data_IF_927080609509
#
_entry.id   IF_927080609509
#
_cell.length_a   1.000
_cell.length_b   1.000
_cell.length_c   1.000
_cell.angle_alpha   90.00
_cell.angle_beta   90.00
_cell.angle_gamma   90.00
#
_symmetry.space_group_name_H-M   'P 1'
#
loop_
_entity.id
_entity.type
_entity.pdbx_description
1 polymer ?
#
# COMPACT_ATOMS: atom_id res chain seq x y z
N UNK A 1 -46.82 -41.75 4.63
CA UNK A 1 -46.67 -40.14 3.88
C UNK A 1 -46.71 -39.72 5.57
N UNK A 2 -47.07 -39.37 6.84
CA UNK A 2 -46.65 -38.67 7.89
C UNK A 2 -45.25 -38.79 8.45
N UNK A 3 -44.31 -39.78 7.67
CA UNK A 3 -42.55 -39.44 8.06
C UNK A 3 -42.13 -38.72 7.36
N UNK A 4 -42.59 -38.48 6.37
CA UNK A 4 -42.53 -37.22 4.48
C UNK A 4 -42.09 -35.90 5.48
N UNK A 5 -43.32 -35.75 5.50
CA UNK A 5 -43.62 -34.43 6.20
C UNK A 5 -42.76 -33.79 7.31
N UNK A 6 -42.33 -34.53 8.08
CA UNK A 6 -41.37 -34.22 8.90
C UNK A 6 -40.24 -33.77 9.10
N UNK A 7 -39.36 -34.80 7.77
CA UNK A 7 -38.51 -34.48 6.90
C UNK A 7 -38.29 -33.33 6.29
N UNK A 8 -39.48 -32.89 5.79
CA UNK A 8 -39.56 -31.60 4.68
C UNK A 8 -39.85 -30.57 5.73
N UNK A 9 -40.63 -30.35 7.01
CA UNK A 9 -40.56 -29.62 7.97
C UNK A 9 -39.38 -28.73 8.71
N UNK A 10 -38.84 -30.38 8.74
CA UNK A 10 -37.16 -30.28 9.51
C UNK A 10 -36.32 -29.23 8.10
N UNK A 11 -36.76 -29.44 6.72
CA UNK A 11 -35.73 -28.30 5.79
C UNK A 11 -36.19 -27.41 5.93
N UNK A 12 -37.33 -27.27 5.84
CA UNK A 12 -37.75 -25.61 5.58
C UNK A 12 -37.59 -24.78 6.88
N UNK A 13 -37.17 -25.63 8.20
CA UNK A 13 -36.54 -24.64 9.77
C UNK A 13 -35.34 -24.29 9.24
N UNK A 14 -34.30 -25.00 8.59
CA UNK A 14 -33.09 -24.79 8.00
C UNK A 14 -32.83 -23.96 7.13
N UNK A 15 -33.50 -23.18 6.34
CA UNK A 15 -33.47 -22.03 5.35
C UNK A 15 -33.65 -20.73 5.64
N UNK A 16 -33.96 -20.69 7.07
CA UNK A 16 -34.93 -18.87 7.26
C UNK A 16 -33.73 -18.19 8.20
N UNK A 17 -33.21 -18.26 8.60
CA UNK A 17 -31.99 -17.64 9.32
C UNK A 17 -31.29 -17.22 8.41
N UNK A 18 -31.18 -16.17 7.68
CA UNK A 18 -30.12 -15.56 7.70
C UNK A 18 -29.83 -14.37 8.81
N UNK A 19 -28.43 -14.89 9.74
CA UNK A 19 -28.01 -13.95 10.90
C UNK A 19 -27.75 -12.65 10.58
N UNK A 20 -28.47 -11.95 12.26
CA UNK A 20 -28.17 -11.03 12.09
C UNK A 20 -26.34 -10.01 11.94
N UNK A 21 -25.90 -11.19 12.08
CA UNK A 21 -24.42 -11.39 11.91
C UNK A 21 -24.33 -10.61 10.72
N UNK A 22 -24.80 -11.78 9.51
CA UNK A 22 -23.98 -11.36 8.36
C UNK A 22 -24.71 -9.81 7.83
N UNK A 23 -25.99 -9.05 8.28
CA UNK A 23 -26.23 -8.09 8.02
C UNK A 23 -25.23 -6.80 8.36
N UNK A 24 -25.07 -6.71 9.62
CA UNK A 24 -23.71 -5.82 9.55
C UNK A 24 -22.19 -5.83 9.36
N UNK A 25 -21.95 -7.28 8.89
CA UNK A 25 -20.94 -7.80 8.49
C UNK A 25 -20.74 -6.97 6.90
N UNK A 26 -22.54 -6.76 6.44
CA UNK A 26 -22.11 -6.22 4.72
C UNK A 26 -22.30 -4.62 4.94
N UNK A 27 -22.76 -3.94 5.98
CA UNK A 27 -22.54 -2.89 6.13
C UNK A 27 -21.20 -1.98 6.51
N UNK A 28 -20.29 -2.71 6.93
CA UNK A 28 -18.85 -2.19 7.55
C UNK A 28 -18.21 -2.85 6.03
N UNK A 29 -18.65 -3.59 5.51
CA UNK A 29 -17.67 -3.94 4.23
C UNK A 29 -18.09 -2.41 3.06
N UNK A 30 -19.51 -1.74 3.22
CA UNK A 30 -20.09 -0.28 2.54
C UNK A 30 -18.99 0.76 2.76
N UNK A 31 -18.89 0.84 4.35
CA UNK A 31 -18.37 1.63 4.46
C UNK A 31 -16.80 2.01 4.43
N UNK A 32 -15.88 0.60 3.93
CA UNK A 32 -14.62 0.74 3.74
C UNK A 32 -14.43 0.96 2.48
N UNK A 33 -15.77 0.95 1.17
CA UNK A 33 -15.64 0.38 -0.14
C UNK A 33 -14.85 2.02 -0.69
N UNK A 34 -15.38 3.03 -0.22
CA UNK A 34 -15.36 4.32 -0.97
C UNK A 34 -13.83 4.71 -0.15
N UNK A 35 -12.60 5.30 -0.90
CA UNK A 35 -11.47 5.99 -0.32
C UNK A 35 -11.96 7.19 0.45
N UNK A 36 -11.91 7.19 1.83
CA UNK A 36 -11.93 8.39 2.72
C UNK A 36 -10.38 8.63 3.30
N UNK A 37 -9.46 8.59 2.59
CA UNK A 37 -7.89 8.77 2.64
C UNK A 37 -7.80 9.70 1.92
N UNK A 38 -8.56 9.98 0.89
CA UNK A 38 -8.25 11.09 -0.29
C UNK A 38 -8.06 12.47 0.44
N UNK A 39 -6.94 13.36 0.24
CA UNK A 39 -7.20 14.50 0.34
C UNK A 39 -8.39 15.33 0.64
N UNK A 40 -9.30 15.98 1.23
CA UNK A 40 -10.59 16.56 1.06
C UNK A 40 -9.97 17.57 -0.54
N UNK A 41 -9.22 18.87 -0.34
CA UNK A 41 -8.80 19.25 -1.31
C UNK A 41 -7.60 18.93 -2.33
N UNK A 42 -7.87 19.21 -3.48
CA UNK A 42 -6.93 19.22 -4.28
C UNK A 42 -5.52 19.94 -3.87
N UNK A 43 -4.52 19.96 -3.72
CA UNK A 43 -2.87 20.78 -3.41
C UNK A 43 -2.72 20.91 -4.63
N UNK A 44 -2.66 22.71 -4.62
CA UNK A 44 -2.38 23.30 -5.65
C UNK A 44 -0.95 23.63 -5.21
N UNK A 45 -0.28 22.38 -5.77
CA UNK A 45 0.90 22.74 -6.21
C UNK A 45 1.75 23.48 -8.07
N UNK A 46 2.34 23.94 -7.79
CA UNK A 46 2.87 24.18 -9.87
C UNK A 46 3.41 22.71 -10.21
N UNK A 47 2.87 22.73 -11.02
CA UNK A 47 3.08 21.63 -12.26
C UNK A 47 4.23 21.84 -13.14
N UNK A 48 5.23 21.94 -12.77
CA UNK A 48 6.52 21.67 -12.91
C UNK A 48 7.38 21.08 -12.51
N UNK A 49 7.74 19.81 -13.21
CA UNK A 49 8.53 19.02 -12.81
C UNK A 49 9.88 19.56 -12.78
N UNK A 50 10.73 18.92 -11.96
CA UNK A 50 12.02 19.15 -11.76
C UNK A 50 12.81 18.92 -13.15
N UNK A 51 14.16 19.62 -13.29
CA UNK A 51 15.44 19.24 -14.24
C UNK A 51 16.10 17.74 -13.75
N UNK A 52 16.03 16.78 -14.61
CA UNK A 52 16.84 15.25 -14.30
C UNK A 52 17.97 15.29 -14.76
N UNK A 53 18.68 16.76 -14.90
CA UNK A 53 20.48 16.40 -15.58
C UNK A 53 21.13 16.79 -14.25
N UNK A 54 20.62 15.80 -13.17
CA UNK A 54 21.89 15.72 -11.83
C UNK A 54 22.74 16.66 -11.77
N UNK A 55 23.61 15.68 -12.67
CA UNK A 55 24.88 15.66 -12.95
C UNK A 55 25.70 17.44 -13.55
N UNK A 56 24.62 17.59 -14.27
CA UNK A 56 25.14 19.49 -14.93
C UNK A 56 25.08 19.71 -13.69
N UNK A 57 23.40 19.69 -13.08
CA UNK A 57 23.31 20.71 -12.15
C UNK A 57 24.16 20.64 -10.67
N UNK A 58 24.54 19.58 -10.32
CA UNK A 58 25.97 19.04 -9.48
C UNK A 58 27.42 20.03 -10.21
N UNK A 59 27.59 20.06 -11.06
CA UNK A 59 28.76 20.61 -11.97
C UNK A 59 28.43 21.69 -11.85
N UNK A 60 27.29 22.29 -12.22
CA UNK A 60 27.41 24.15 -12.16
C UNK A 60 26.90 24.35 -11.13
N UNK A 61 26.98 23.95 -10.25
CA UNK A 61 27.21 24.28 -8.26
C UNK A 61 27.96 23.71 -7.62
N UNK A 62 29.12 23.70 -7.88
CA UNK A 62 30.56 22.84 -7.51
C UNK A 62 30.55 23.76 -5.97
N UNK A 63 30.39 25.45 -6.48
CA UNK A 63 31.13 26.25 -5.18
C UNK A 63 30.21 25.89 -4.02
N UNK A 64 29.19 25.25 -4.08
CA UNK A 64 27.95 24.90 -2.78
C UNK A 64 28.90 23.54 -2.15
N UNK A 65 29.12 23.09 -2.76
CA UNK A 65 29.63 21.73 -2.22
C UNK A 65 30.34 21.46 -0.74
N UNK A 66 30.88 23.22 -0.44
CA UNK A 66 31.73 23.66 0.65
C UNK A 66 30.51 23.54 2.12
N UNK A 67 29.28 23.83 1.57
CA UNK A 67 28.31 23.38 2.71
C UNK A 67 27.03 22.49 2.91
N UNK A 68 26.82 21.66 1.34
CA UNK A 68 26.21 21.33 0.94
C UNK A 68 26.28 19.85 -0.15
N UNK A 69 25.50 18.91 1.07
CA UNK A 69 25.72 17.92 0.18
C UNK A 69 25.35 17.71 -1.72
N UNK A 70 25.61 17.04 -2.19
CA UNK A 70 24.74 16.45 -3.78
C UNK A 70 23.22 16.42 -3.73
N UNK A 71 22.90 15.80 -2.73
CA UNK A 71 21.14 15.92 -2.18
C UNK A 71 20.70 16.65 -2.18
N UNK A 72 21.27 17.66 -1.17
CA UNK A 72 21.28 19.19 -0.87
C UNK A 72 20.82 20.11 -1.65
N UNK A 73 22.03 20.07 -2.56
CA UNK A 73 22.25 21.02 -3.83
C UNK A 73 21.23 20.79 -5.19
N UNK A 74 20.68 19.17 -5.13
CA UNK A 74 19.43 18.74 -5.78
C UNK A 74 18.16 18.92 -5.17
N UNK A 75 17.78 19.17 -4.02
CA UNK A 75 16.53 19.24 -3.57
C UNK A 75 16.46 21.15 -3.64
N UNK A 76 17.39 22.05 -3.50
CA UNK A 76 17.56 23.48 -3.70
C UNK A 76 17.58 23.62 -5.35
N UNK A 77 17.53 22.49 -6.48
CA UNK A 77 17.11 22.63 -7.48
C UNK A 77 15.98 22.63 -7.54
N UNK A 78 15.40 21.66 -7.12
CA UNK A 78 14.00 21.10 -7.02
C UNK A 78 13.03 21.92 -6.73
N UNK A 79 13.44 22.55 -5.36
CA UNK A 79 12.42 23.84 -4.89
C UNK A 79 12.57 25.50 -5.59
N UNK A 80 13.66 25.22 -6.88
CA UNK A 80 13.98 26.66 -7.55
C UNK A 80 14.63 27.35 -6.13
N UNK A 81 15.44 27.35 -5.43
CA UNK A 81 15.90 28.03 -4.52
C UNK A 81 17.65 27.96 -5.07
N UNK A 82 17.98 27.64 -6.11
CA UNK A 82 19.18 27.75 -6.17
C UNK A 82 20.13 28.95 -6.21
N UNK A 83 19.05 29.86 -6.92
CA UNK A 83 19.68 31.37 -6.96
C UNK A 83 19.85 32.14 -6.23
N UNK A 84 19.06 32.16 -4.87
CA UNK A 84 18.94 32.53 -3.39
C UNK A 84 20.13 32.10 -2.48
N UNK A 85 20.12 30.53 -2.62
CA UNK A 85 21.00 30.65 -1.71
C UNK A 85 22.85 30.94 -2.66
N UNK A 86 23.10 30.67 -3.76
CA UNK A 86 24.10 31.55 -4.38
C UNK A 86 24.07 33.23 -4.19
N UNK A 87 23.20 33.84 -3.99
CA UNK A 87 23.40 35.24 -3.56
C UNK A 87 23.21 35.48 -2.11
N UNK A 88 22.98 34.27 -1.02
CA UNK A 88 23.34 34.18 0.16
C UNK A 88 24.38 34.49 0.40
N UNK A 89 25.34 33.43 -0.63
CA UNK A 89 26.97 33.19 -0.18
C UNK A 89 28.04 34.23 -0.80
N UNK A 90 27.11 35.52 -2.24
CA UNK A 90 28.03 36.27 -2.29
C UNK A 90 27.93 37.36 -1.45
N UNK A 91 26.29 37.57 -0.61
CA UNK A 91 26.35 38.80 0.39
C UNK A 91 26.92 38.65 1.74
N UNK A 92 27.06 37.30 1.86
CA UNK A 92 28.02 36.68 3.48
C UNK A 92 29.29 37.36 3.67
N UNK A 93 29.91 38.04 2.52
CA UNK A 93 30.80 38.41 2.19
C UNK A 93 30.95 40.05 2.36
N UNK A 94 30.29 40.65 2.54
CA UNK A 94 29.79 42.07 2.99
C UNK A 94 28.83 42.19 4.53
N UNK A 95 29.86 42.93 5.31
CA UNK A 95 29.33 42.78 6.70
C UNK A 95 28.08 44.04 6.94
N UNK A 96 27.99 44.79 5.50
CA UNK A 96 27.09 46.40 5.80
C UNK A 96 25.01 45.20 6.75
N UNK A 97 24.73 46.60 6.97
CA UNK A 97 23.28 45.96 7.70
C UNK A 97 22.53 45.69 6.26
N UNK A 98 22.61 46.17 5.36
CA UNK A 98 22.07 45.91 4.65
C UNK A 98 21.95 44.62 3.63
N UNK A 99 23.16 44.12 3.35
CA UNK A 99 23.16 42.77 3.44
C UNK A 99 22.97 41.52 4.17
N UNK A 100 23.19 41.70 5.42
CA UNK A 100 22.48 41.22 6.32
C UNK A 100 20.89 41.18 6.24
N UNK A 101 20.59 42.08 6.38
CA UNK A 101 18.98 42.07 6.50
C UNK A 101 18.85 41.32 5.06
N UNK A 102 19.19 41.36 3.65
CA UNK A 102 19.00 40.72 2.78
C UNK A 102 18.98 39.06 2.61
N UNK A 103 20.04 38.91 3.60
CA UNK A 103 20.27 37.48 3.59
C UNK A 103 19.38 36.96 4.34
N UNK A 104 19.04 37.12 5.75
CA UNK A 104 17.74 37.10 6.58
C UNK A 104 16.42 37.13 5.39
N UNK A 105 16.04 37.90 4.69
CA UNK A 105 14.87 38.05 3.96
C UNK A 105 14.96 36.68 2.91
N UNK A 106 16.31 36.43 2.45
CA UNK A 106 16.44 35.38 1.21
C UNK A 106 15.90 33.97 2.05
N UNK A 107 16.57 33.41 3.30
CA UNK A 107 16.33 32.89 4.22
C UNK A 107 15.19 32.26 4.91
N UNK A 108 14.17 33.31 4.56
CA UNK A 108 12.67 33.77 5.00
C UNK A 108 12.08 32.79 3.82
N UNK A 109 12.64 33.13 2.79
CA UNK A 109 12.01 32.66 1.56
C UNK A 109 12.73 30.96 0.86
N UNK A 110 13.62 30.70 1.11
CA UNK A 110 14.09 29.25 1.20
C UNK A 110 13.01 28.40 2.61
N UNK A 111 13.05 28.98 3.61
CA UNK A 111 12.60 28.28 4.49
C UNK A 111 11.09 27.78 4.20
N UNK A 112 10.00 28.92 3.70
CA UNK A 112 8.78 28.60 3.20
C UNK A 112 8.46 27.93 2.37
N UNK A 113 9.10 28.21 1.41
CA UNK A 113 9.60 26.66 -0.13
C UNK A 113 9.21 25.34 0.61
N UNK A 114 11.01 24.89 1.71
CA UNK A 114 11.23 24.14 2.30
C UNK A 114 9.32 23.38 2.97
N UNK A 115 9.41 24.67 4.15
CA UNK A 115 8.17 23.78 4.67
C UNK A 115 6.71 23.46 4.08
N UNK A 116 6.62 24.47 3.19
CA UNK A 116 5.61 23.82 1.77
C UNK A 116 5.74 22.08 1.39
N UNK A 117 6.84 22.03 1.15
CA UNK A 117 7.36 20.92 0.18
C UNK A 117 7.33 19.79 1.56
N UNK A 118 7.85 20.14 2.80
CA UNK A 118 8.26 19.25 4.19
C UNK A 118 5.96 18.34 3.98
N UNK A 119 5.01 20.00 4.30
CA UNK A 119 3.61 19.51 4.48
C UNK A 119 3.28 18.78 3.08
N UNK A 120 3.82 18.76 1.72
CA UNK A 120 3.15 18.04 0.78
C UNK A 120 3.99 16.61 1.23
N UNK A 121 4.77 16.34 1.53
CA UNK A 121 5.86 15.04 1.81
C UNK A 121 5.01 14.18 2.71
N UNK A 122 4.10 14.68 3.94
CA UNK A 122 3.85 14.25 5.30
C UNK A 122 2.93 14.39 4.72
N UNK A 123 1.67 14.89 4.13
CA UNK A 123 0.62 14.49 3.19
C UNK A 123 0.42 13.18 2.59
N UNK A 124 1.53 13.24 1.60
CA UNK A 124 1.85 11.98 0.66
C UNK A 124 1.92 10.59 1.72
N UNK A 125 2.50 10.81 2.67
CA UNK A 125 3.07 9.66 3.93
C UNK A 125 1.87 9.36 5.04
N UNK A 126 0.81 10.53 5.15
CA UNK A 126 -0.01 10.53 5.74
C UNK A 126 -1.35 9.25 4.51
N UNK A 127 -1.46 9.33 3.12
CA UNK A 127 -2.15 8.97 2.52
C UNK A 127 -1.73 7.85 2.32
N UNK A 128 -0.29 7.33 1.95
CA UNK A 128 -0.45 5.54 2.09
C UNK A 128 -0.70 4.97 3.20
N UNK A 129 -0.06 5.84 4.47
CA UNK A 129 -0.54 5.14 5.76
C UNK A 129 -2.17 4.75 5.96
N UNK A 130 -2.79 5.64 5.46
CA UNK A 130 -4.33 5.65 5.73
C UNK A 130 -4.43 4.73 4.73
N UNK A 131 -4.11 4.53 3.40
CA UNK A 131 -4.73 3.35 2.22
C UNK A 131 -3.96 2.63 2.79
N UNK A 132 -3.29 1.82 3.29
CA UNK A 132 -2.00 0.75 4.02
C UNK A 132 -3.49 0.20 4.48
N UNK A 133 -3.41 1.66 5.93
CA UNK A 133 -4.59 0.48 6.60
C UNK A 133 -5.96 -0.14 6.63
N UNK A 134 -6.41 1.37 5.85
CA UNK A 134 -7.43 0.66 4.91
C UNK A 134 -8.01 -0.58 4.34
N UNK A 135 -6.92 -1.20 3.40
CA UNK A 135 -6.73 -2.73 3.24
C UNK A 135 -5.98 -3.38 3.66
N UNK A 136 -5.45 -3.26 4.73
CA UNK A 136 -5.21 -3.87 5.69
C UNK A 136 -6.46 -4.68 6.84
N UNK A 137 -7.44 -3.69 6.78
CA UNK A 137 -8.15 -3.89 8.00
C UNK A 137 -9.17 -5.20 6.67
N UNK A 138 -9.72 -4.86 5.80
CA UNK A 138 -10.45 -5.47 4.72
C UNK A 138 -9.84 -6.37 4.21
N UNK A 139 -8.11 -6.70 4.11
CA UNK A 139 -7.49 -8.14 4.13
C UNK A 139 -8.00 -9.12 5.18
N UNK A 140 -7.67 -8.58 6.54
CA UNK A 140 -8.16 -9.42 7.85
C UNK A 140 -9.35 -9.49 7.60
N UNK A 141 -10.17 -8.74 7.40
CA UNK A 141 -11.80 -9.24 7.44
C UNK A 141 -11.91 -10.10 6.37
N UNK A 142 -11.16 -9.86 5.39
CA UNK A 142 -11.72 -11.66 4.65
C UNK A 142 -10.55 -12.53 4.85
N UNK A 143 -9.79 -12.78 5.17
CA UNK A 143 -9.38 -13.63 6.34
C UNK A 143 -10.11 -14.24 7.18
N UNK A 144 -10.90 -13.64 8.07
CA UNK A 144 -11.75 -14.16 9.41
C UNK A 144 -13.03 -14.67 8.35
N UNK A 145 -13.55 -14.19 7.17
CA UNK A 145 -14.10 -14.95 6.35
C UNK A 145 -13.77 -16.47 6.07
N UNK A 146 -12.33 -16.12 5.44
CA UNK A 146 -11.73 -17.50 5.06
C UNK A 146 -11.62 -18.73 5.93
N UNK A 147 -11.18 -17.91 7.46
CA UNK A 147 -11.14 -18.85 8.42
C UNK A 147 -12.44 -19.48 9.14
N UNK A 148 -13.35 -18.68 9.40
CA UNK A 148 -14.84 -19.28 9.46
C UNK A 148 -15.50 -20.18 8.61
N UNK A 149 -15.06 -20.43 7.03
CA UNK A 149 -15.48 -21.06 6.60
C UNK A 149 -14.69 -22.63 6.87
N UNK A 150 -13.50 -22.45 6.68
CA UNK A 150 -11.83 -23.31 6.69
C UNK A 150 -12.37 -24.01 7.84
N UNK A 151 -12.32 -23.33 9.42
CA UNK A 151 -12.82 -24.46 10.65
C UNK A 151 -14.39 -24.45 10.81
N UNK A 152 -15.66 -24.52 9.76
CA UNK A 152 -16.76 -25.40 9.15
C UNK A 152 -16.22 -26.65 8.75
N UNK A 153 -15.75 -26.27 7.53
CA UNK A 153 -15.44 -27.53 6.81
C UNK A 153 -14.49 -28.80 7.18
N UNK A 154 -13.69 -27.97 8.64
CA UNK A 154 -12.66 -29.15 9.65
C UNK A 154 -13.66 -29.69 10.24
N UNK A 155 -14.88 -29.02 10.74
CA UNK A 155 -16.00 -29.44 11.54
C UNK A 155 -16.87 -30.51 11.13
N UNK A 156 -17.07 -30.13 9.55
CA UNK A 156 -17.59 -30.95 8.89
C UNK A 156 -17.16 -32.49 8.84
N UNK A 157 -15.80 -32.17 8.47
CA UNK A 157 -14.68 -33.29 7.92
C UNK A 157 -14.96 -34.42 9.28
N UNK A 158 -14.70 -33.71 10.34
CA UNK A 158 -14.59 -34.35 11.78
C UNK A 158 -15.59 -35.41 12.13
N UNK A 159 -16.92 -34.28 11.84
CA UNK A 159 -18.62 -34.90 11.99
C UNK A 159 -18.35 -36.45 11.08
N UNK A 160 -18.27 -36.04 10.22
CA UNK A 160 -18.88 -37.21 9.15
C UNK A 160 -17.90 -37.71 9.33
N UNK A 161 -16.43 -38.38 9.61
CA UNK A 161 -15.92 -39.67 10.13
C UNK A 161 -16.39 -39.80 11.18
N UNK A 162 -16.67 -39.21 12.31
CA UNK A 162 -17.07 -39.39 13.37
C UNK A 162 -18.64 -40.24 13.39
N UNK A 163 -19.55 -39.76 12.44
CA UNK A 163 -20.41 -40.26 12.28
C UNK A 163 -20.85 -41.59 11.41
N UNK A 164 -19.85 -41.61 10.34
CA UNK A 164 -19.47 -42.83 10.22
C UNK A 164 -18.84 -43.86 10.43
N UNK A 165 -18.12 -43.90 11.47
CA UNK A 165 -17.43 -44.86 11.88
C UNK A 165 -18.64 -45.55 13.20
N UNK A 166 -19.32 -44.93 13.63
CA UNK A 166 -20.41 -44.86 14.47
C UNK A 166 -21.27 -46.14 13.56
N UNK A 167 -22.09 -45.36 12.32
CA UNK A 167 -22.74 -46.06 12.06
C UNK A 167 -22.60 -47.33 11.26
N UNK A 168 -21.20 -47.22 10.70
CA UNK A 168 -20.74 -48.26 10.53
C UNK A 168 -20.21 -49.75 11.35
N UNK A 169 -20.28 -49.41 12.76
CA UNK A 169 -20.22 -50.58 13.71
C UNK A 169 -21.18 -51.08 14.18
N UNK A 170 -22.45 -49.76 13.78
CA UNK A 170 -23.86 -50.44 14.75
C UNK A 170 -24.83 -51.28 13.22
N UNK A 171 -24.14 -50.90 12.05
CA UNK A 171 -25.00 -51.65 11.32
C UNK A 171 -24.47 -53.18 10.86
N UNK A 172 -25.73 -53.93 11.17
CA UNK A 172 -24.93 -55.79 10.74
C UNK A 172 -24.77 -56.05 9.19
N UNK A 173 -25.69 -55.50 8.47
CA UNK A 173 -25.64 -55.69 7.20
C UNK A 173 -24.54 -55.23 6.43
N UNK A 174 -23.59 -56.10 5.34
CA UNK A 174 -22.89 -56.24 5.08
C UNK A 174 -22.64 -54.76 3.53
N UNK A 175 -23.42 -54.75 2.90
CA UNK A 175 -23.74 -53.89 2.00
C UNK A 175 -24.07 -52.76 2.61
N UNK A 176 -25.20 -52.32 3.38
CA UNK A 176 -25.36 -51.41 4.06
C UNK A 176 -23.65 -50.82 4.96
N UNK A 177 -23.58 -51.37 5.63
CA UNK A 177 -22.26 -51.02 6.53
C UNK A 177 -20.64 -50.23 5.47
N UNK A 178 -21.00 -51.28 4.41
CA UNK A 178 -20.04 -51.29 3.42
C UNK A 178 -20.21 -49.53 2.67
N UNK A 179 -21.55 -49.25 2.11
CA UNK A 179 -22.15 -48.13 1.67
C UNK A 179 -21.39 -47.04 2.91
N UNK A 180 -22.31 -47.04 4.26
CA UNK A 180 -21.76 -45.69 5.31
C UNK A 180 -20.31 -45.45 4.92
N UNK A 181 -19.36 -46.89 5.22
CA UNK A 181 -18.13 -46.54 5.44
C UNK A 181 -17.02 -45.59 4.04
N UNK A 182 -17.78 -45.87 3.02
CA UNK A 182 -17.56 -45.43 1.85
C UNK A 182 -18.08 -44.14 1.45
N UNK A 183 -18.87 -43.68 1.74
CA UNK A 183 -19.84 -42.47 1.76
C UNK A 183 -19.01 -41.32 2.65
N UNK A 184 -19.26 -41.84 4.45
CA UNK A 184 -18.41 -41.19 5.50
C UNK A 184 -16.74 -40.65 5.19
N UNK A 185 -16.63 -41.93 4.60
CA UNK A 185 -14.61 -41.57 4.68
C UNK A 185 -14.63 -40.60 3.14
N UNK A 186 -15.04 -41.23 1.72
CA UNK A 186 -15.60 -39.91 0.85
C UNK A 186 -15.64 -38.40 1.34
N UNK A 187 -16.64 -38.15 1.94
CA UNK A 187 -17.51 -36.94 2.45
C UNK A 187 -15.92 -36.06 3.48
N UNK A 188 -15.58 -36.87 4.19
CA UNK A 188 -14.41 -36.40 5.11
C UNK A 188 -12.57 -35.89 4.30
N UNK A 189 -13.24 -36.78 3.35
CA UNK A 189 -11.71 -36.65 2.77
C UNK A 189 -11.82 -35.66 2.02
N UNK A 190 -13.24 -35.76 1.18
CA UNK A 190 -13.58 -34.54 0.75
C UNK A 190 -13.80 -32.94 1.07
N UNK A 191 -14.02 -32.94 2.43
CA UNK A 191 -14.16 -31.64 3.04
C UNK A 191 -12.33 -31.64 3.49
N UNK A 192 -11.99 -32.31 4.33
CA UNK A 192 -10.51 -32.00 4.22
C UNK A 192 -9.83 -31.38 3.07
N UNK A 193 -10.19 -31.90 1.46
CA UNK A 193 -9.36 -31.64 0.77
C UNK A 193 -9.67 -29.80 0.07
N UNK A 194 -11.01 -30.10 0.55
CA UNK A 194 -11.38 -28.37 0.36
C UNK A 194 -10.65 -27.73 1.36
N UNK A 195 -10.31 -27.92 2.39
CA UNK A 195 -9.25 -26.95 3.24
C UNK A 195 -8.31 -26.72 3.04
N UNK A 196 -7.41 -27.60 2.39
CA UNK A 196 -5.88 -27.48 0.94
C UNK A 196 -6.07 -26.58 0.25
N UNK A 197 -6.97 -26.48 -0.70
CA UNK A 197 -7.01 -25.75 -1.50
C UNK A 197 -8.22 -24.92 -1.79
N UNK A 198 -8.57 -24.01 -0.60
CA UNK A 198 -9.62 -23.21 -0.57
C UNK A 198 -9.61 -21.75 -1.04
N UNK A 199 -10.17 -22.08 -2.36
CA UNK A 199 -10.65 -20.97 -3.01
C UNK A 199 -10.63 -19.69 -2.24
N UNK A 200 -10.29 -18.81 -1.93
CA UNK A 200 -10.40 -17.87 -0.97
C UNK A 200 -11.67 -17.22 -1.61
N UNK A 201 -12.67 -16.13 -0.09
CA UNK A 201 -13.53 -15.29 -0.74
C UNK A 201 -12.75 -14.05 -1.55
N UNK A 202 -14.03 -13.64 -2.26
CA UNK A 202 -13.51 -12.52 -3.14
C UNK A 202 -14.20 -10.79 -2.45
N UNK A 203 -13.76 -10.02 -2.55
CA UNK A 203 -14.45 -8.99 -2.08
C UNK A 203 -14.11 -7.45 -2.95
N UNK A 204 -14.90 -7.29 -3.03
CA UNK A 204 -15.12 -6.15 -4.34
C UNK A 204 -14.51 -4.44 -3.33
N UNK A 205 -12.90 -3.81 -4.02
CA UNK A 205 -12.43 -3.07 -3.45
C UNK A 205 -12.29 -2.19 -4.53
N UNK A 206 -12.35 -0.67 -4.16
CA UNK A 206 -12.49 0.16 -4.95
C UNK A 206 -11.31 1.53 -4.54
N UNK A 207 -10.49 1.99 -5.72
CA UNK A 207 -9.93 3.01 -5.23
C UNK A 207 -9.24 3.68 -6.93
N UNK A 208 -9.83 4.31 -7.05
CA UNK A 208 -10.05 5.31 -8.36
C UNK A 208 -8.68 6.28 -8.09
N UNK A 209 -8.33 6.75 -6.93
CA UNK A 209 -6.51 7.21 -7.04
C UNK A 209 -6.14 5.96 -6.45
N UNK A 210 -5.08 5.23 -7.40
CA UNK A 210 -4.09 4.31 -7.13
C UNK A 210 -2.97 5.21 -6.90
N UNK A 211 -1.92 5.35 -6.14
CA UNK A 211 -1.29 5.92 -5.94
C UNK A 211 -0.23 4.77 -6.35
N UNK A 212 -0.26 3.39 -6.08
CA UNK A 212 1.05 2.30 -6.80
C UNK A 212 0.90 2.47 -8.41
N UNK A 213 0.02 2.75 -8.93
CA UNK A 213 -0.09 2.44 -10.35
C UNK A 213 1.23 3.45 -11.36
N UNK A 214 1.42 4.46 -10.70
CA UNK A 214 2.20 5.69 -11.18
C UNK A 214 3.81 5.37 -10.84
N UNK A 215 3.67 3.99 -9.54
CA UNK A 215 5.13 4.04 -8.90
C UNK A 215 5.19 2.39 -9.72
N UNK A 216 4.49 2.01 -10.08
CA UNK A 216 4.56 0.68 -10.97
C UNK A 216 4.64 0.80 -12.47
N UNK A 217 4.27 2.01 -13.30
CA UNK A 217 4.43 2.03 -14.43
C UNK A 217 5.84 3.08 -14.66
N UNK A 218 6.37 3.44 -13.12
CA UNK A 218 7.54 4.38 -13.39
C UNK A 218 7.28 5.95 -14.13
N UNK A 219 6.47 6.12 -14.37
CA UNK A 219 5.72 7.51 -14.89
C UNK A 219 4.60 8.12 -13.76
N UNK A 220 4.51 8.97 -14.05
CA UNK A 220 3.63 10.14 -13.57
C UNK A 220 2.38 10.33 -14.34
N UNK A 221 1.36 9.51 -14.74
CA UNK A 221 0.35 9.39 -15.52
C UNK A 221 -1.32 9.96 -14.26
N UNK A 222 -0.98 10.39 -13.22
CA UNK A 222 -2.11 10.98 -12.71
C UNK A 222 -1.62 12.05 -11.91
N UNK A 223 -2.25 13.43 -11.29
CA UNK A 223 -2.01 13.84 -10.52
C UNK A 223 -1.44 13.37 -9.25
N UNK A 224 -1.05 12.28 -8.91
CA UNK A 224 -1.04 11.52 -7.67
C UNK A 224 -0.07 11.98 -6.65
N UNK A 225 0.95 12.89 -7.31
CA UNK A 225 2.11 13.13 -6.40
C UNK A 225 2.55 14.90 -7.18
N UNK A 226 2.82 15.29 -5.81
CA UNK A 226 3.48 16.73 -5.88
C UNK A 226 4.68 16.47 -7.07
N UNK A 227 5.26 17.66 -8.02
CA UNK A 227 6.46 16.98 -8.74
C UNK A 227 7.41 17.20 -8.09
N UNK A 228 7.50 17.54 -7.00
CA UNK A 228 8.64 17.45 -6.21
C UNK A 228 9.03 16.29 -5.65
N UNK A 229 8.49 15.54 -5.03
CA UNK A 229 8.01 14.49 -4.68
C UNK A 229 8.30 13.56 -5.25
N UNK A 230 7.67 13.73 -6.72
CA UNK A 230 7.78 12.78 -8.10
C UNK A 230 9.18 12.54 -8.05
N UNK A 231 9.46 13.88 -8.23
CA UNK A 231 11.58 13.80 -8.81
C UNK A 231 12.00 13.49 -7.44
N UNK A 232 11.95 13.45 -6.47
CA UNK A 232 12.67 12.91 -5.23
C UNK A 232 12.38 11.18 -5.51
N UNK A 233 11.53 10.68 -5.92
CA UNK A 233 11.74 9.26 -5.95
C UNK A 233 11.79 8.66 -7.07
N UNK A 234 12.47 9.22 -8.15
CA UNK A 234 12.73 8.77 -9.67
C UNK A 234 13.95 9.55 -9.87
N UNK A 235 14.50 9.97 -9.91
CA UNK A 235 15.97 10.88 -9.37
C UNK A 235 17.11 9.60 -8.31
N UNK A 236 17.80 9.01 -8.72
CA UNK A 236 19.13 8.08 -8.41
C UNK A 236 19.69 8.59 -7.17
N UNK A 237 20.01 9.74 -7.84
CA UNK A 237 20.81 10.35 -6.56
C UNK A 237 19.82 10.60 -5.20
N UNK A 238 19.12 10.13 -5.14
CA UNK A 238 18.16 10.56 -3.59
C UNK A 238 18.18 8.61 -2.88
N UNK A 239 18.53 7.81 -4.00
CA UNK A 239 18.43 6.41 -3.36
C UNK A 239 19.89 6.22 -2.46
N UNK A 240 19.93 4.95 -2.01
CA UNK A 240 21.08 4.86 -0.65
C UNK A 240 22.24 4.14 -1.37
N UNK A 241 21.97 3.48 -3.31
CA UNK A 241 22.92 2.87 -3.93
C UNK A 241 23.21 3.76 -5.11
N UNK A 242 22.46 5.19 -5.39
CA UNK A 242 22.63 5.58 -6.71
C UNK A 242 22.66 4.87 -7.93
N UNK A 243 22.73 3.50 -8.43
CA UNK A 243 21.61 2.65 -9.31
C UNK A 243 21.31 2.86 -9.71
N UNK A 244 19.43 2.71 -8.88
CA UNK A 244 18.37 2.65 -9.49
C UNK A 244 17.66 3.96 -8.50
N UNK A 245 16.82 4.48 -8.88
CA UNK A 245 15.76 5.46 -7.97
C UNK A 245 15.26 4.37 -7.13
N UNK A 246 14.60 5.43 -6.13
CA UNK A 246 13.55 5.09 -5.12
C UNK A 246 12.42 3.82 -5.41
N UNK A 247 12.13 4.41 -6.69
CA UNK A 247 10.70 3.56 -7.37
C UNK A 247 11.00 2.93 -8.03
N UNK A 248 12.16 2.63 -9.18
CA UNK A 248 12.65 1.25 -9.81
C UNK A 248 13.27 0.07 -8.27
N UNK A 249 13.94 1.12 -7.26
CA UNK A 249 13.96 -0.57 -6.86
C UNK A 249 12.82 -1.17 -5.91
N UNK A 250 12.15 -0.42 -5.48
CA UNK A 250 10.34 -0.53 -4.65
C UNK A 250 9.82 -1.42 -6.14
N UNK A 251 9.59 -1.43 -7.42
CA UNK A 251 9.33 -2.29 -8.33
C UNK A 251 10.06 -3.47 -8.57
N UNK A 252 11.33 -3.74 -8.60
CA UNK A 252 12.15 -4.66 -8.42
C UNK A 252 11.79 -5.55 -7.32
N UNK A 253 11.60 -5.61 -5.73
CA UNK A 253 11.94 -5.52 -4.53
C UNK A 253 9.85 -6.21 -5.08
N UNK A 254 9.25 -5.82 -4.95
CA UNK A 254 7.31 -6.02 -5.58
C UNK A 254 7.40 -7.22 -6.44
N UNK A 255 7.72 -6.96 -7.75
CA UNK A 255 8.48 -8.36 -8.52
C UNK A 255 9.05 -9.32 -8.05
N UNK A 256 9.87 -9.58 -7.17
CA UNK A 256 10.39 -10.26 -6.37
C UNK A 256 9.34 -11.17 -5.49
N UNK A 257 9.11 -10.26 -4.35
CA UNK A 257 8.34 -10.55 -2.74
C UNK A 257 6.90 -10.78 -3.04
N UNK A 258 6.38 -10.30 -3.73
CA UNK A 258 4.58 -10.29 -3.91
C UNK A 258 4.30 -10.89 -5.19
N UNK A 259 5.07 -10.98 -6.35
CA UNK A 259 4.90 -11.81 -7.50
C UNK A 259 5.57 -13.33 -7.93
N UNK A 260 6.56 -13.29 -6.96
CA UNK A 260 7.38 -14.34 -6.93
C UNK A 260 8.00 -14.32 -8.80
N UNK A 261 8.61 -13.44 -8.75
CA UNK A 261 9.48 -13.01 -10.37
C UNK A 261 8.52 -12.73 -11.20
N UNK A 262 7.31 -13.33 -11.29
CA UNK A 262 6.77 -13.19 -12.18
C UNK A 262 5.85 -11.75 -12.83
N UNK A 263 6.01 -11.41 -13.96
CA UNK A 263 6.20 -9.71 -14.29
C UNK A 263 4.71 -10.15 -15.11
N UNK A 264 3.95 -10.89 -15.70
CA UNK A 264 3.19 -11.05 -16.60
C UNK A 264 1.23 -11.28 -14.77
N UNK A 265 2.16 -12.14 -14.19
CA UNK A 265 1.01 -11.90 -12.97
C UNK A 265 0.95 -10.53 -12.23
N UNK A 266 2.02 -9.67 -12.27
CA UNK A 266 1.75 -8.33 -11.73
C UNK A 266 1.43 -6.90 -12.22
N UNK A 267 1.85 -7.24 -13.77
CA UNK A 267 1.18 -6.43 -14.92
C UNK A 267 -0.35 -6.50 -15.08
N UNK A 268 -1.19 -7.68 -14.52
CA UNK A 268 -2.68 -7.93 -14.10
C UNK A 268 -3.03 -7.84 -13.26
N UNK A 269 -2.23 -7.80 -12.20
CA UNK A 269 -2.94 -7.63 -10.74
C UNK A 269 -3.68 -6.11 -10.79
N UNK A 270 -5.00 -6.61 -9.79
CA UNK A 270 -6.11 -5.70 -9.85
C UNK A 270 -5.25 -4.75 -8.88
N UNK A 271 -4.42 -5.02 -8.05
CA UNK A 271 -3.06 -3.80 -7.25
C UNK A 271 -2.69 -2.87 -7.67
N UNK A 272 -2.99 -2.26 -9.43
CA UNK A 272 -2.46 -1.77 -10.39
C UNK A 272 -3.46 -0.66 -11.23
N UNK A 273 -4.87 -1.62 -10.75
CA UNK A 273 -5.81 -0.92 -11.01
C UNK A 273 -6.63 -0.01 -10.38
N UNK A 274 -8.33 0.74 -10.96
CA UNK A 274 -9.22 1.59 -10.38
C UNK A 274 -9.48 0.71 -8.79
N UNK A 275 -9.78 -0.44 -8.78
CA UNK A 275 -10.16 -1.56 -8.30
C UNK A 275 -10.58 -2.82 -8.79
N UNK A 276 -11.40 -3.73 -8.05
CA UNK A 276 -12.03 -4.90 -8.63
C UNK A 276 -12.38 -5.59 -7.58
N UNK A 277 -12.32 -7.26 -8.07
CA UNK A 277 -12.34 -7.97 -6.99
C UNK A 277 -11.15 -8.94 -6.46
N UNK A 278 -10.83 -8.99 -5.32
CA UNK A 278 -9.32 -9.11 -4.44
C UNK A 278 -9.74 -9.80 -3.85
N UNK A 279 -8.66 -11.05 -3.40
CA UNK A 279 -8.34 -11.71 -2.51
C UNK A 279 -7.65 -11.57 -1.47
N UNK A 280 -8.02 -12.12 -0.15
CA UNK A 280 -6.96 -11.67 1.04
C UNK A 280 -5.22 -11.24 0.64
N UNK A 281 -4.96 -11.88 -0.38
CA UNK A 281 -3.22 -11.93 -0.42
C UNK A 281 -3.10 -10.55 -1.26
N UNK A 282 -4.15 -10.28 -2.08
CA UNK A 282 -3.75 -9.41 -3.13
C UNK A 282 -4.17 -7.71 -2.20
N UNK A 283 -4.96 -7.87 -1.46
CA UNK A 283 -5.09 -7.17 -0.01
C UNK A 283 -4.02 -7.03 0.66
N UNK A 284 -3.09 -8.05 1.30
CA UNK A 284 -2.46 -7.95 2.07
C UNK A 284 -0.73 -7.30 1.55
N UNK A 285 -0.85 -8.03 0.30
CA UNK A 285 0.50 -7.28 -1.11
C UNK A 285 0.24 -5.45 -1.19
N UNK A 286 -0.94 -4.99 -1.27
CA UNK A 286 -1.49 -4.03 -1.80
C UNK A 286 -0.87 -2.84 -0.22
N UNK A 287 -1.09 -3.77 0.91
CA UNK A 287 -0.87 -3.00 2.07
C UNK A 287 0.21 -2.80 2.49
N UNK A 288 1.54 -3.82 2.16
CA UNK A 288 2.89 -4.34 2.28
C UNK A 288 2.96 -3.08 1.27
N UNK A 289 3.12 -2.80 0.24
CA UNK A 289 3.26 -2.06 -1.00
C UNK A 289 3.21 -0.55 -0.26
N UNK A 290 2.15 -0.08 0.02
CA UNK A 290 1.59 1.17 0.80
C UNK A 290 2.46 1.12 1.90
N UNK A 291 2.57 0.55 2.86
CA UNK A 291 3.45 0.63 3.99
C UNK A 291 5.70 1.15 3.29
N UNK A 292 5.68 0.34 2.33
CA UNK A 292 7.13 0.03 1.98
C UNK A 292 7.19 1.43 1.32
N UNK A 293 5.89 2.51 0.79
CA UNK A 293 6.27 3.29 -0.18
C UNK A 293 6.00 4.93 0.82
N UNK A 294 5.36 4.23 2.05
CA UNK A 294 5.55 5.48 3.37
C UNK A 294 6.52 5.68 3.96
N UNK A 295 7.31 4.53 3.87
CA UNK A 295 8.25 4.11 4.81
C UNK A 295 9.87 5.25 3.65
N UNK A 296 9.19 4.93 2.18
CA UNK A 296 10.48 5.65 1.43
C UNK A 296 10.04 7.44 1.34
N UNK A 297 8.87 7.64 1.49
CA UNK A 297 8.21 9.00 1.59
C UNK A 297 9.13 9.64 3.13
N UNK A 298 9.20 8.69 3.97
CA UNK A 298 9.80 9.07 5.28
C UNK A 298 11.31 9.13 5.35
N UNK A 299 11.80 8.60 4.62
CA UNK A 299 13.33 8.59 4.38
C UNK A 299 13.46 10.15 3.47
N UNK A 300 13.29 10.61 2.46
CA UNK A 300 13.00 11.63 1.98
C UNK A 300 12.96 12.81 3.01
N UNK A 301 12.11 12.82 3.73
CA UNK A 301 11.92 13.55 4.73
C UNK A 301 13.23 14.17 5.57
N UNK A 302 14.10 13.04 5.86
CA UNK A 302 15.26 13.08 6.63
C UNK A 302 16.27 13.49 5.50
N UNK A 303 16.32 13.34 4.19
CA UNK A 303 17.12 14.01 3.28
C UNK A 303 17.02 15.59 3.53
N UNK A 304 15.76 16.20 3.64
CA UNK A 304 15.29 17.72 3.67
C UNK A 304 15.72 18.25 5.05
N UNK A 305 15.33 17.28 5.98
CA UNK A 305 15.85 17.97 7.45
C UNK A 305 17.56 17.83 7.46
N UNK A 306 18.28 17.31 6.31
CA UNK A 306 20.01 17.48 6.39
C UNK A 306 20.26 18.75 5.55
N UNK A 307 19.16 18.97 4.65
CA UNK A 307 19.31 20.71 3.97
C UNK A 307 19.18 21.53 5.08
N UNK A 308 18.16 21.71 5.75
CA UNK A 308 17.90 22.40 6.87
C UNK A 308 18.91 22.87 7.73
N UNK A 309 19.53 21.71 8.02
CA UNK A 309 20.80 21.78 8.95
C UNK A 309 21.94 22.45 8.11
N UNK A 310 21.91 22.22 6.98
CA UNK A 310 23.32 22.94 6.26
C UNK A 310 22.89 24.28 6.04
N UNK A 311 21.51 24.38 5.70
CA UNK A 311 21.33 25.98 5.46
C UNK A 311 21.75 26.72 6.39
N UNK A 312 21.15 26.07 8.14
CA UNK A 312 21.60 26.88 9.37
C UNK A 312 23.21 27.19 8.90
N UNK A 313 23.67 26.42 8.95
CA UNK A 313 25.22 26.02 8.97
C UNK A 313 26.04 27.50 7.89
N UNK A 314 25.58 27.71 6.74
CA UNK A 314 25.23 28.34 5.61
C UNK A 314 25.41 29.88 6.46
N UNK A 315 24.34 29.92 7.45
CA UNK A 315 23.72 31.04 7.43
C UNK A 315 24.34 31.72 9.43
N UNK A 316 25.04 30.91 10.19
CA UNK A 316 26.21 31.37 10.86
C UNK A 316 27.01 31.76 10.44
#
# INVERSE_FOLDING_TARGET
MKKLYFIFAAFILLTSCVSKKNQVIKQNILTLRDSYCKAPFKYNYENKLPSYNSDSIIAANQQLKSTFSDQSILVLNALDNLDEVNEIVKLKKDSSLNSQVKVLQLKMKINSKITIALTELDAVAAEFDCEGERVAQIGNYVDNLNDSRNNKLILYSIAAGAVASIAGGIVKDEGWSSAIDISGGAFGAGFGLATLNPKGKKVEFIHQRNLLRDIWNERLESPNFPPFIWYMYTEKRFSNKEQHSIISSMKQRWLHYQFDDDQNKADQSVIFKDGGLYRADDLHNRAAMLNQMQSATRTINQIINYLLLDLDKLIL
#
